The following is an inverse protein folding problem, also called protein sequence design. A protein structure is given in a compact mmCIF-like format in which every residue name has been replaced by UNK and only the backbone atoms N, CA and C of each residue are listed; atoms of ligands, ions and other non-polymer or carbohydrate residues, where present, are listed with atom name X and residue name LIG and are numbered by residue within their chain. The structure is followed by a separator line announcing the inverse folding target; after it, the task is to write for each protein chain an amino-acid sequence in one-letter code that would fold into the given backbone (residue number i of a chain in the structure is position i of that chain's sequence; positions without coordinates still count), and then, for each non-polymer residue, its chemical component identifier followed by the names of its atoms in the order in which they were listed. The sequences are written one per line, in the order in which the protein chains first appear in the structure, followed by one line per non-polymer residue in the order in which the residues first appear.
data_IF_766346263017
#
_entry.id   IF_766346263017
#
_cell.length_a   1.000
_cell.length_b   1.000
_cell.length_c   1.000
_cell.angle_alpha   90.00
_cell.angle_beta   90.00
_cell.angle_gamma   90.00
#
_symmetry.space_group_name_H-M   'P 1'
#
loop_
_entity.id
_entity.type
_entity.pdbx_description
1 polymer ?
#
# COMPACT_ATOMS: atom_id res chain seq x y z
N UNK A 1 7.83 -31.96 5.45
CA UNK A 1 6.26 -31.03 6.25
C UNK A 1 5.41 -30.48 5.25
N UNK A 2 4.35 -30.45 5.07
CA UNK A 2 3.47 -29.45 4.60
C UNK A 2 2.51 -28.69 5.94
N UNK A 3 2.56 -27.19 5.84
CA UNK A 3 1.59 -26.17 6.57
C UNK A 3 0.99 -25.57 5.05
N UNK A 4 -0.22 -25.86 5.59
CA UNK A 4 -1.14 -24.80 4.74
C UNK A 4 -2.32 -23.95 5.36
N UNK A 5 -2.29 -22.65 5.26
CA UNK A 5 -3.48 -21.93 5.62
C UNK A 5 -4.32 -21.19 4.81
N UNK A 6 -5.46 -20.84 4.89
CA UNK A 6 -6.88 -20.21 3.96
C UNK A 6 -7.06 -19.63 5.09
N UNK A 7 -7.18 -18.45 4.45
CA UNK A 7 -7.86 -17.23 4.94
C UNK A 7 -9.00 -15.79 4.04
N UNK A 8 -9.55 -15.16 5.10
CA UNK A 8 -10.47 -14.45 4.29
C UNK A 8 -10.14 -12.86 5.25
N UNK A 9 -10.33 -11.61 4.99
CA UNK A 9 -10.33 -10.32 5.18
C UNK A 9 -11.18 -9.34 5.09
N UNK A 10 -11.87 -8.47 5.76
CA UNK A 10 -12.52 -7.08 5.22
C UNK A 10 -12.23 -6.27 6.45
N UNK A 11 -11.59 -5.02 5.71
CA UNK A 11 -11.21 -4.36 6.65
C UNK A 11 -11.73 -2.99 5.83
N UNK A 12 -12.94 -2.72 6.70
CA UNK A 12 -13.88 -1.37 6.79
C UNK A 12 -13.02 0.37 6.97
N UNK A 13 -12.71 0.88 6.45
CA UNK A 13 -12.35 2.12 7.33
C UNK A 13 -12.73 3.54 6.88
N UNK A 14 -13.23 3.97 7.65
CA UNK A 14 -13.65 5.50 8.10
C UNK A 14 -12.91 6.57 8.34
N UNK A 15 -12.57 7.39 7.46
CA UNK A 15 -12.37 9.08 8.56
C UNK A 15 -13.05 10.24 8.38
N UNK A 16 -13.25 10.51 9.57
CA UNK A 16 -13.84 11.84 9.40
C UNK A 16 -13.00 13.04 9.84
N UNK A 17 -13.36 14.51 9.03
CA UNK A 17 -12.69 15.58 10.05
C UNK A 17 -13.43 16.62 10.16
N UNK A 18 -13.15 16.85 11.42
CA UNK A 18 -13.48 18.29 11.82
C UNK A 18 -12.82 19.34 11.72
N UNK A 19 -12.33 20.56 10.64
CA UNK A 19 -11.93 21.46 10.95
C UNK A 19 -12.15 22.99 11.33
N UNK A 20 -11.76 24.04 12.21
CA UNK A 20 -12.24 24.88 12.95
C UNK A 20 -11.00 25.95 12.54
N UNK A 21 -11.52 26.77 11.37
CA UNK A 21 -10.49 27.61 11.08
C UNK A 21 -11.07 29.00 11.09
N UNK A 22 -10.48 29.74 12.05
CA UNK A 22 -10.84 31.41 13.17
C UNK A 22 -10.72 32.42 12.29
N UNK A 23 -9.89 32.41 10.84
CA UNK A 23 -9.77 33.05 9.74
C UNK A 23 -9.18 34.42 10.63
N UNK A 24 -7.60 34.23 10.71
CA UNK A 24 -7.09 35.48 11.39
C UNK A 24 -7.68 35.79 12.86
N UNK A 25 -8.48 35.30 13.67
CA UNK A 25 -8.60 35.52 14.96
C UNK A 25 -7.57 34.79 16.10
N UNK A 26 -7.17 35.73 17.06
CA UNK A 26 -6.75 35.65 17.80
C UNK A 26 -7.13 34.61 19.06
N UNK A 27 -6.25 33.66 20.12
CA UNK A 27 -6.64 33.22 20.79
C UNK A 27 -6.76 34.18 22.04
N UNK A 28 -8.14 34.11 23.05
CA UNK A 28 -8.47 34.70 24.19
C UNK A 28 -7.38 34.99 25.17
N UNK A 29 -6.89 33.59 25.35
CA UNK A 29 -5.24 33.61 26.41
C UNK A 29 -4.37 32.86 25.45
N UNK A 30 -3.27 33.62 25.79
CA UNK A 30 -2.38 33.26 24.77
C UNK A 30 -1.43 31.95 25.70
N UNK A 31 -0.60 31.38 24.52
CA UNK A 31 -0.26 29.97 25.04
C UNK A 31 -1.24 28.61 25.66
N UNK A 32 -2.80 28.99 25.52
CA UNK A 32 -3.65 28.03 25.51
C UNK A 32 -4.40 27.36 24.29
N UNK A 33 -4.01 26.24 23.55
CA UNK A 33 -4.41 25.84 22.47
C UNK A 33 -5.76 25.21 22.59
N UNK A 34 -6.45 25.19 22.66
CA UNK A 34 -7.90 24.51 22.64
C UNK A 34 -8.63 25.33 21.78
N UNK A 35 -9.95 24.28 21.73
CA UNK A 35 -11.07 24.83 20.87
C UNK A 35 -11.72 26.12 21.70
N UNK A 36 -12.26 26.27 22.74
CA UNK A 36 -12.68 26.84 23.96
C UNK A 36 -11.86 28.36 23.69
N UNK A 37 -10.92 28.60 23.56
CA UNK A 37 -9.97 29.74 23.67
C UNK A 37 -9.70 30.37 22.11
N UNK A 38 -10.18 29.62 21.44
CA UNK A 38 -10.55 30.39 19.74
C UNK A 38 -11.50 31.72 19.77
N UNK A 39 -10.93 32.45 19.31
CA UNK A 39 -12.11 33.98 19.29
C UNK A 39 -12.30 33.47 17.59
N UNK A 40 -13.97 33.13 17.81
CA UNK A 40 -14.09 32.86 16.19
C UNK A 40 -14.70 34.23 15.66
N UNK A 41 -14.43 34.83 14.55
CA UNK A 41 -14.75 35.89 13.87
C UNK A 41 -15.70 35.44 12.88
N UNK A 42 -16.42 36.38 12.30
CA UNK A 42 -17.86 36.54 11.43
C UNK A 42 -17.52 35.81 10.33
N UNK A 43 -16.03 35.60 9.75
CA UNK A 43 -15.41 35.21 9.22
C UNK A 43 -14.96 33.49 8.87
N UNK A 44 -15.35 33.07 10.36
CA UNK A 44 -14.94 32.31 11.02
C UNK A 44 -15.47 30.96 10.01
N UNK A 45 -15.16 29.57 9.49
CA UNK A 45 -15.58 28.76 9.07
C UNK A 45 -15.43 26.90 10.14
N UNK A 46 -16.72 26.37 10.08
CA UNK A 46 -16.24 24.73 10.75
C UNK A 46 -16.77 24.46 9.61
N UNK A 47 -15.96 23.19 9.04
CA UNK A 47 -16.08 22.19 8.49
C UNK A 47 -15.99 20.93 8.81
N UNK A 48 -17.04 20.18 8.52
CA UNK A 48 -16.93 18.51 9.04
C UNK A 48 -17.36 17.86 7.86
N UNK A 49 -16.54 16.94 7.23
CA UNK A 49 -16.75 15.79 6.44
C UNK A 49 -16.35 14.37 7.01
N UNK A 50 -16.73 13.56 5.82
CA UNK A 50 -16.01 12.12 5.40
C UNK A 50 -15.14 12.59 4.64
N UNK A 51 -13.77 12.58 5.39
CA UNK A 51 -12.82 12.70 4.16
C UNK A 51 -12.38 11.08 3.71
N UNK A 52 -12.52 10.21 4.24
CA UNK A 52 -11.86 8.48 3.58
C UNK A 52 -13.16 7.67 3.95
N UNK A 53 -13.77 7.08 3.04
CA UNK A 53 -14.41 5.96 3.45
C UNK A 53 -13.85 4.94 2.44
N UNK A 54 -13.54 3.74 2.84
CA UNK A 54 -13.16 2.59 1.67
C UNK A 54 -13.21 1.15 2.21
N UNK A 55 -13.41 0.40 2.06
CA UNK A 55 -13.39 -1.47 2.01
C UNK A 55 -12.76 -2.10 1.54
N UNK A 56 -11.91 -2.84 1.89
CA UNK A 56 -10.68 -3.76 1.32
C UNK A 56 -10.99 -5.03 1.73
N UNK A 57 -11.87 -5.89 0.55
CA UNK A 57 -11.75 -7.76 0.95
C UNK A 57 -10.88 -8.07 0.04
N UNK A 58 -10.94 -9.44 1.09
CA UNK A 58 -9.28 -10.03 1.27
C UNK A 58 -9.49 -11.70 1.17
N UNK A 59 -9.32 -12.60 0.09
CA UNK A 59 -9.05 -14.02 0.18
C UNK A 59 -7.56 -14.37 -0.15
N UNK A 60 -7.16 -15.27 0.65
CA UNK A 60 -5.51 -15.43 0.94
C UNK A 60 -5.20 -17.25 1.24
N UNK A 61 -4.41 -17.71 0.54
CA UNK A 61 -3.90 -18.92 0.92
C UNK A 61 -2.07 -18.81 0.92
N UNK A 62 -1.81 -19.91 2.32
CA UNK A 62 -0.40 -19.77 2.01
C UNK A 62 0.37 -21.39 2.05
N UNK A 63 1.04 -21.50 1.53
CA UNK A 63 1.44 -23.12 2.22
C UNK A 63 3.06 -23.00 1.93
N UNK A 64 3.53 -23.84 2.95
CA UNK A 64 4.66 -24.09 3.02
C UNK A 64 4.86 -25.35 2.91
N UNK A 65 6.07 -25.87 2.43
CA UNK A 65 6.56 -27.05 1.96
C UNK A 65 7.79 -27.34 2.09
N UNK A 66 8.36 -28.54 3.42
CA UNK A 66 9.66 -28.65 3.63
C UNK A 66 9.70 -30.09 3.48
N UNK A 67 11.16 -30.11 2.38
CA UNK A 67 11.65 -31.14 2.10
C UNK A 67 13.25 -31.95 2.33
N UNK A 68 13.30 -32.78 2.92
CA UNK A 68 14.32 -33.07 3.94
C UNK A 68 15.12 -32.80 4.92
N UNK A 69 14.50 -31.36 5.00
CA UNK A 69 15.22 -30.11 6.48
C UNK A 69 16.29 -29.44 5.71
N UNK A 70 16.49 -29.41 4.04
CA UNK A 70 16.81 -28.92 3.43
C UNK A 70 16.83 -27.84 2.68
N UNK A 71 15.41 -28.38 1.84
CA UNK A 71 14.49 -27.32 0.86
C UNK A 71 13.33 -26.61 1.82
N UNK A 72 13.10 -25.56 1.59
CA UNK A 72 11.49 -24.70 1.92
C UNK A 72 11.26 -24.41 0.58
N UNK A 73 9.76 -24.85 0.49
CA UNK A 73 9.08 -23.57 -0.32
C UNK A 73 8.02 -22.80 0.14
N UNK A 74 7.98 -21.70 0.37
CA UNK A 74 6.82 -21.10 0.42
C UNK A 74 5.71 -20.40 -0.32
N UNK A 75 5.02 -20.36 -0.49
CA UNK A 75 4.11 -19.99 -1.12
C UNK A 75 2.97 -19.37 -0.92
N UNK A 76 2.43 -18.33 -1.73
CA UNK A 76 1.43 -16.76 -0.97
C UNK A 76 0.45 -16.75 -2.10
N UNK A 77 -0.99 -16.65 -1.95
CA UNK A 77 -1.47 -15.90 -3.02
C UNK A 77 -2.60 -15.51 -1.92
N UNK A 78 -2.68 -14.15 -2.63
CA UNK A 78 -3.73 -13.28 -2.27
C UNK A 78 -4.73 -12.56 -3.20
N UNK A 79 -5.63 -12.91 -3.34
CA UNK A 79 -6.59 -11.53 -4.13
C UNK A 79 -7.79 -10.39 -3.41
N UNK A 80 -7.46 -9.38 -3.31
CA UNK A 80 -7.97 -8.45 -3.25
C UNK A 80 -8.93 -8.00 -4.28
N UNK A 81 -10.37 -7.37 -3.31
CA UNK A 81 -11.46 -6.28 -3.95
C UNK A 81 -11.43 -5.24 -2.99
N UNK A 82 -11.04 -4.20 -3.62
CA UNK A 82 -10.64 -2.41 -3.11
C UNK A 82 -12.39 -1.70 -3.45
N UNK A 83 -13.25 -0.99 -2.71
CA UNK A 83 -14.06 -0.19 -2.95
C UNK A 83 -13.66 1.14 -3.54
N UNK A 84 -12.17 1.29 -3.15
CA UNK A 84 -11.42 3.04 -4.28
C UNK A 84 -12.00 2.78 -5.79
N UNK A 85 -11.95 1.59 -6.26
CA UNK A 85 -12.23 1.16 -7.93
C UNK A 85 -13.51 1.09 -7.71
N UNK A 86 -14.48 1.63 -7.56
CA UNK A 86 -16.17 2.51 -7.28
C UNK A 86 -16.04 3.27 -9.00
N UNK A 87 -16.91 2.72 -9.44
CA UNK A 87 -17.09 3.56 -10.71
C UNK A 87 -15.81 3.78 -11.52
N UNK A 88 -15.26 2.62 -11.46
CA UNK A 88 -14.21 2.13 -13.00
C UNK A 88 -14.62 1.13 -13.80
N UNK A 89 -14.50 0.22 -14.67
CA UNK A 89 -13.77 -0.48 -15.22
C UNK A 89 -13.44 -1.91 -14.41
N UNK A 90 -13.15 -1.62 -13.11
CA UNK A 90 -12.15 -2.97 -12.67
C UNK A 90 -12.78 -2.77 -10.89
N UNK A 91 -14.19 -1.81 -11.06
CA UNK A 91 -15.05 -2.04 -9.63
C UNK A 91 -15.24 -3.58 -8.96
N UNK A 92 -15.19 -4.86 -9.96
CA UNK A 92 -15.55 -6.02 -9.57
C UNK A 92 -14.44 -7.03 -9.99
N UNK A 93 -13.28 -6.30 -10.33
CA UNK A 93 -12.44 -7.14 -10.70
C UNK A 93 -11.26 -7.38 -9.03
N UNK A 94 -11.15 -8.62 -9.39
CA UNK A 94 -9.89 -9.04 -7.92
C UNK A 94 -8.74 -8.89 -8.48
N UNK A 95 -7.60 -8.29 -7.65
CA UNK A 95 -6.22 -8.49 -8.10
C UNK A 95 -5.84 -9.63 -7.21
N UNK A 96 -4.79 -10.39 -8.17
CA UNK A 96 -3.71 -10.90 -7.39
C UNK A 96 -2.67 -10.85 -7.15
N UNK A 97 -1.84 -11.12 -5.65
CA UNK A 97 -0.71 -10.98 -5.72
C UNK A 97 -0.26 -12.26 -4.92
N UNK A 98 0.71 -12.97 -5.96
CA UNK A 98 1.07 -14.34 -5.64
C UNK A 98 2.70 -13.74 -5.25
N UNK A 99 3.20 -14.51 -4.58
CA UNK A 99 4.64 -14.41 -3.52
C UNK A 99 5.33 -16.10 -3.76
N UNK A 100 6.48 -15.86 -4.02
CA UNK A 100 6.99 -17.28 -4.02
C UNK A 100 8.22 -17.27 -3.30
N UNK A 101 8.71 -18.41 -2.22
CA UNK A 101 10.33 -18.10 -1.83
C UNK A 101 10.54 -19.56 -2.01
N UNK A 102 12.18 -19.98 -1.87
CA UNK A 102 12.93 -21.04 -1.99
C UNK A 102 13.98 -20.51 -0.93
N UNK A 103 14.12 -21.54 0.05
CA UNK A 103 15.18 -21.81 0.63
C UNK A 103 16.03 -23.35 0.85
N UNK A 104 17.04 -22.99 0.63
CA UNK A 104 17.81 -24.41 0.15
C UNK A 104 19.12 -23.90 1.51
N UNK A 105 19.49 -24.83 1.99
CA UNK A 105 20.22 -25.30 3.21
C UNK A 105 20.93 -26.54 2.56
N UNK A 106 22.58 -26.25 2.37
CA UNK A 106 23.20 -26.92 1.24
C UNK A 106 24.34 -27.73 2.40
N UNK A 107 24.09 -27.69 4.00
CA UNK A 107 24.70 -28.32 4.86
C UNK A 107 23.86 -29.87 5.69
N UNK A 108 22.65 -29.84 4.49
CA UNK A 108 21.91 -30.48 5.05
C UNK A 108 21.94 -31.94 4.01
N UNK A 109 22.68 -31.49 2.77
CA UNK A 109 22.84 -32.42 1.47
C UNK A 109 23.91 -32.78 1.02
N UNK A 110 25.19 -31.79 1.52
CA UNK A 110 26.58 -31.98 1.10
C UNK A 110 27.15 -31.83 2.27
N UNK A 111 28.27 -33.03 2.39
CA UNK A 111 29.37 -32.79 3.46
C UNK A 111 30.48 -31.78 3.33
N UNK A 112 29.48 -30.70 4.51
CA UNK A 112 30.61 -29.24 4.37
C UNK A 112 32.12 -29.05 4.96
N UNK A 113 32.68 -28.65 4.75
CA UNK A 113 34.71 -28.32 5.53
C UNK A 113 33.95 -28.22 6.62
N UNK A 114 34.78 -29.05 7.85
CA UNK A 114 34.70 -28.34 9.07
C UNK A 114 34.54 -26.88 9.30
N UNK A 115 35.57 -25.99 8.84
CA UNK A 115 35.31 -24.31 9.24
C UNK A 115 34.05 -23.63 8.48
N UNK A 116 33.36 -24.14 7.79
CA UNK A 116 31.32 -24.30 7.71
C UNK A 116 30.79 -24.17 8.92
N UNK A 117 30.23 -23.87 9.24
CA UNK A 117 29.02 -23.89 10.49
C UNK A 117 27.89 -23.79 10.06
N UNK A 118 27.38 -23.52 8.62
CA UNK A 118 25.79 -23.24 8.35
C UNK A 118 25.89 -22.73 6.92
N UNK A 119 25.52 -22.64 5.84
CA UNK A 119 25.05 -22.72 4.73
C UNK A 119 23.46 -22.45 4.73
N UNK A 120 23.37 -20.94 4.01
CA UNK A 120 21.79 -21.00 3.75
C UNK A 120 21.67 -20.00 2.71
N UNK A 121 20.93 -20.26 1.57
CA UNK A 121 20.70 -19.81 -0.11
C UNK A 121 19.17 -19.53 0.11
N UNK A 122 18.52 -18.50 -0.13
CA UNK A 122 17.33 -18.45 -0.18
C UNK A 122 17.05 -16.98 -1.88
N UNK A 123 15.51 -17.26 -1.95
CA UNK A 123 15.10 -16.54 -3.38
C UNK A 123 13.62 -16.44 -3.22
N UNK A 124 13.39 -15.34 -3.68
CA UNK A 124 11.90 -14.93 -3.43
C UNK A 124 11.67 -14.27 -4.42
N UNK A 125 10.19 -14.25 -4.85
CA UNK A 125 9.42 -13.46 -5.98
C UNK A 125 8.52 -12.84 -5.51
N UNK A 126 7.57 -11.94 -5.24
CA UNK A 126 6.67 -11.15 -5.20
C UNK A 126 5.94 -10.43 -5.74
N UNK A 127 4.64 -10.38 -5.87
CA UNK A 127 4.19 -9.42 -6.55
C UNK A 127 2.89 -8.62 -5.19
N UNK A 128 2.97 -7.22 -5.37
CA UNK A 128 2.09 -6.54 -4.18
C UNK A 128 1.42 -5.23 -4.69
N UNK A 129 0.40 -5.20 -4.51
CA UNK A 129 -0.57 -4.37 -4.89
C UNK A 129 -0.63 -2.71 -3.89
N UNK A 130 -0.85 -1.79 -3.90
CA UNK A 130 -0.80 -0.97 -3.72
C UNK A 130 -2.16 -0.01 -3.92
N UNK A 131 -3.17 0.23 -3.27
CA UNK A 131 -4.31 0.76 -3.20
C UNK A 131 -4.32 1.89 -3.82
N UNK A 132 -5.65 2.18 -4.61
CA UNK A 132 -5.95 3.84 -5.22
C UNK A 132 -6.44 4.73 -4.04
N UNK A 133 -6.12 5.75 -3.21
CA UNK A 133 -6.78 6.55 -2.50
C UNK A 133 -8.19 6.57 -2.36
N UNK A 134 -9.17 6.79 -1.93
CA UNK A 134 -10.21 7.30 -2.06
C UNK A 134 -10.96 7.90 -2.41
N UNK A 135 -11.70 8.38 -3.21
CA UNK A 135 -12.30 9.24 -4.66
C UNK A 135 -11.53 9.86 -5.05
N UNK A 136 -10.73 9.36 -5.65
CA UNK A 136 -10.01 9.53 -6.62
C UNK A 136 -10.58 9.15 -7.78
N UNK A 137 -10.82 8.26 -7.85
CA UNK A 137 -11.86 7.82 -9.35
C UNK A 137 -12.85 8.36 -9.61
N UNK A 138 -13.69 8.92 -8.58
CA UNK A 138 -14.68 9.58 -8.60
C UNK A 138 -14.73 10.50 -7.76
N UNK A 139 -14.12 11.94 -7.87
CA UNK A 139 -14.07 13.14 -6.98
C UNK A 139 -15.40 13.58 -6.56
N UNK A 140 -15.74 13.65 -5.64
CA UNK A 140 -16.99 14.32 -4.78
C UNK A 140 -17.04 15.99 -4.65
N UNK A 141 -17.95 16.33 -4.45
CA UNK A 141 -17.99 18.39 -4.14
C UNK A 141 -18.47 17.93 -2.52
N UNK A 142 -18.17 19.35 -2.62
CA UNK A 142 -18.63 19.70 -1.15
C UNK A 142 -19.48 20.37 -1.08
N UNK A 143 -20.27 20.86 0.02
CA UNK A 143 -21.19 21.65 0.69
C UNK A 143 -20.56 21.94 1.80
N UNK A 144 -19.85 24.08 1.69
CA UNK A 144 -19.69 24.78 2.68
C UNK A 144 -20.55 24.76 3.67
N UNK A 145 -20.30 25.38 4.64
CA UNK A 145 -21.00 25.78 5.72
C UNK A 145 -22.08 26.91 5.22
N UNK A 146 -21.42 27.81 4.28
CA UNK A 146 -22.81 28.94 3.47
C UNK A 146 -23.93 28.00 2.74
N UNK A 147 -23.41 26.68 2.66
CA UNK A 147 -24.41 26.06 1.43
C UNK A 147 -24.56 25.83 -0.07
N UNK A 148 -22.95 26.84 -0.27
CA UNK A 148 -22.58 26.49 -1.45
C UNK A 148 -21.48 24.96 -1.78
N UNK A 149 -21.86 24.88 -2.97
CA UNK A 149 -21.23 23.48 -3.47
C UNK A 149 -20.13 23.85 -4.33
N UNK A 150 -19.29 23.19 -3.75
CA UNK A 150 -17.95 23.67 -4.34
C UNK A 150 -17.52 21.86 -5.33
N UNK A 151 -17.49 22.61 -6.66
CA UNK A 151 -17.47 21.16 -7.64
C UNK A 151 -15.84 20.66 -7.23
N UNK A 152 -15.65 19.56 -7.68
CA UNK A 152 -14.89 18.97 -7.63
C UNK A 152 -13.93 19.67 -8.76
N UNK A 153 -12.47 19.80 -8.41
CA UNK A 153 -11.47 20.04 -9.68
C UNK A 153 -10.55 19.21 -10.34
N UNK A 154 -11.05 17.67 -9.69
CA UNK A 154 -10.47 16.95 -10.17
C UNK A 154 -11.45 15.69 -11.32
N UNK A 155 -11.36 15.99 -12.97
CA UNK A 155 -11.52 14.64 -13.77
C UNK A 155 -11.66 13.26 -12.82
N UNK A 156 -13.26 12.60 -13.26
CA UNK A 156 -13.27 11.58 -13.28
C UNK A 156 -11.96 10.47 -14.43
N UNK A 157 -11.71 8.95 -13.61
CA UNK A 157 -10.55 8.57 -14.12
C UNK A 157 -11.43 7.27 -13.71
N UNK A 158 -12.20 6.36 -15.34
CA UNK A 158 -12.67 5.08 -15.09
C UNK A 158 -11.65 3.97 -15.34
N UNK A 159 -10.88 4.16 -15.81
CA UNK A 159 -9.62 3.34 -16.20
C UNK A 159 -8.75 2.61 -14.82
N UNK A 160 -8.98 3.41 -13.66
CA UNK A 160 -7.91 3.49 -12.67
C UNK A 160 -7.50 2.32 -12.10
N UNK A 161 -6.15 1.96 -11.63
CA UNK A 161 -6.21 0.49 -11.51
C UNK A 161 -4.85 0.69 -9.87
N UNK A 162 -4.96 -0.24 -9.14
CA UNK A 162 -4.05 -0.27 -8.48
C UNK A 162 -2.84 -0.58 -9.25
N UNK A 163 -1.58 0.17 -8.58
CA UNK A 163 -0.22 -0.06 -8.53
C UNK A 163 0.10 -1.27 -7.95
N UNK A 164 1.29 -1.89 -9.13
CA UNK A 164 1.57 -3.23 -8.86
C UNK A 164 3.27 -2.95 -8.56
N UNK A 165 3.45 -3.56 -7.78
CA UNK A 165 5.01 -3.79 -7.27
C UNK A 165 5.73 -5.17 -7.50
N UNK A 166 6.77 -5.34 -8.34
CA UNK A 166 6.82 -6.96 -8.42
C UNK A 166 8.31 -6.64 -7.48
N UNK A 167 8.91 -7.48 -6.51
CA UNK A 167 10.04 -7.86 -6.11
C UNK A 167 10.76 -8.91 -6.63
N UNK A 168 12.15 -8.97 -6.77
CA UNK A 168 13.00 -10.46 -6.50
C UNK A 168 13.87 -9.82 -5.53
N UNK A 169 14.55 -11.25 -4.49
CA UNK A 169 15.42 -11.16 -3.68
C UNK A 169 15.64 -12.55 -3.88
N UNK A 170 17.12 -12.30 -3.66
CA UNK A 170 18.34 -13.05 -3.43
C UNK A 170 19.30 -13.03 -2.53
N UNK A 171 19.02 -14.32 -1.73
CA UNK A 171 20.02 -14.08 -0.66
C UNK A 171 20.99 -15.28 0.19
N UNK A 172 22.41 -14.70 0.85
CA UNK A 172 22.71 -16.07 0.97
C UNK A 172 23.62 -15.87 2.76
N UNK A 173 23.37 -16.11 3.64
CA UNK A 173 23.81 -16.72 4.75
C UNK A 173 24.78 -17.77 4.72
N UNK A 174 25.89 -17.21 5.08
CA UNK A 174 27.33 -18.64 5.75
C UNK A 174 27.55 -18.11 7.12
N UNK A 175 27.75 -19.40 7.67
CA UNK A 175 28.16 -19.16 8.86
C UNK A 175 29.63 -20.04 9.01
N UNK A 176 31.11 -19.29 9.90
CA UNK A 176 31.80 -19.88 9.84
C UNK A 176 32.68 -20.15 11.15
N UNK A 177 33.67 -20.84 11.27
CA UNK A 177 34.62 -21.14 12.53
C UNK A 177 33.66 -21.03 13.76
N UNK A 178 32.88 -22.23 13.79
CA UNK A 178 31.61 -22.66 14.80
C UNK A 178 30.76 -21.58 15.11
N UNK A 179 30.39 -20.90 14.16
CA UNK A 179 29.51 -19.20 14.48
C UNK A 179 30.24 -18.21 14.84
N UNK A 180 31.43 -18.12 15.42
CA UNK A 180 32.20 -17.08 14.92
C UNK A 180 32.43 -15.88 14.52
N UNK A 181 32.25 -16.18 12.59
CA UNK A 181 31.97 -15.29 11.64
C UNK A 181 30.73 -15.14 10.97
N UNK A 182 29.97 -14.90 10.76
CA UNK A 182 28.81 -14.90 9.75
C UNK A 182 29.41 -13.91 8.72
N UNK A 183 28.35 -14.06 7.49
CA UNK A 183 28.60 -13.60 6.06
C UNK A 183 27.22 -13.11 5.96
N UNK A 184 26.48 -12.44 5.77
CA UNK A 184 25.17 -12.48 5.09
C UNK A 184 24.83 -11.42 3.99
N UNK A 185 24.60 -11.45 2.62
CA UNK A 185 24.38 -10.91 1.20
C UNK A 185 22.66 -11.31 1.09
N UNK A 186 22.58 -10.12 0.57
CA UNK A 186 21.32 -9.91 0.04
C UNK A 186 21.24 -8.80 -1.37
N UNK A 187 20.83 -9.36 -2.29
CA UNK A 187 20.29 -8.70 -3.13
C UNK A 187 18.83 -8.12 -3.34
N UNK A 188 18.68 -7.23 -4.01
CA UNK A 188 17.14 -6.95 -4.13
C UNK A 188 16.73 -6.28 -4.83
N UNK A 189 15.93 -6.61 -5.95
CA UNK A 189 15.29 -5.34 -6.91
C UNK A 189 13.88 -5.48 -7.21
N UNK A 190 13.29 -4.36 -7.27
CA UNK A 190 11.59 -3.85 -7.41
C UNK A 190 11.59 -2.97 -8.14
N UNK A 191 10.63 -2.94 -9.11
CA UNK A 191 10.25 -2.46 -10.13
C UNK A 191 8.58 -2.40 -9.61
N UNK A 192 8.02 -0.98 -9.95
CA UNK A 192 6.41 -0.44 -10.20
C UNK A 192 5.98 -0.04 -11.21
N UNK A 193 5.12 -0.69 -11.23
CA UNK A 193 4.10 -0.69 -12.84
C UNK A 193 2.62 0.15 -12.27
N UNK A 194 2.63 0.80 -13.33
CA UNK A 194 0.80 1.57 -13.63
C UNK A 194 0.54 2.69 -12.08
N UNK A 195 1.84 3.03 -11.96
CA UNK A 195 1.67 4.16 -11.13
C UNK A 195 0.75 5.25 -11.43
N UNK A 196 0.07 6.00 -10.34
CA UNK A 196 -0.55 7.31 -10.87
C UNK A 196 -0.05 8.32 -10.53
N UNK A 197 0.06 9.56 -11.17
CA UNK A 197 -0.08 10.20 -11.12
C UNK A 197 -1.02 11.17 -11.62
N UNK A 198 -0.67 12.94 -10.19
CA UNK A 198 -1.89 14.24 -11.04
C UNK A 198 -0.88 14.84 -12.03
N UNK A 199 -1.96 14.80 -13.07
CA UNK A 199 -1.85 15.70 -14.13
C UNK A 199 -2.64 17.06 -14.19
N UNK A 200 -1.77 18.32 -14.40
CA UNK A 200 -2.58 18.85 -14.98
C UNK A 200 -3.29 19.38 -16.34
N UNK A 201 -4.75 19.66 -16.05
CA UNK A 201 -5.45 19.88 -17.31
C UNK A 201 -5.01 20.78 -18.14
N UNK A 202 -5.72 21.01 -19.67
CA UNK A 202 -5.18 21.70 -20.53
C UNK A 202 -5.68 23.44 -20.22
N UNK A 203 -5.65 24.30 -20.62
CA UNK A 203 -6.34 25.59 -20.42
C UNK A 203 -7.54 25.30 -21.33
N UNK A 204 -8.61 26.02 -20.66
CA UNK A 204 -9.86 25.68 -20.94
C UNK A 204 -10.77 24.61 -20.63
N UNK A 205 -10.14 23.58 -20.08
CA UNK A 205 -10.41 22.36 -19.57
C UNK A 205 -11.84 22.81 -17.85
N UNK A 206 -12.40 21.59 -18.36
CA UNK A 206 -13.97 22.06 -17.28
C UNK A 206 -12.70 22.01 -15.73
N UNK A 207 -11.94 20.73 -15.97
CA UNK A 207 -10.99 20.17 -14.33
C UNK A 207 -10.06 21.01 -14.28
N UNK A 208 -9.48 21.15 -13.29
CA UNK A 208 -7.76 21.48 -13.07
C UNK A 208 -6.80 20.46 -13.42
N UNK A 209 -7.05 19.09 -12.81
CA UNK A 209 -6.41 18.21 -13.05
C UNK A 209 -7.19 16.96 -13.36
N UNK A 210 -6.24 16.11 -13.65
CA UNK A 210 -6.55 14.38 -13.86
C UNK A 210 -5.73 13.19 -13.28
N UNK A 211 -6.06 12.23 -12.67
CA UNK A 211 -5.46 11.38 -12.27
C UNK A 211 -5.27 10.17 -13.48
N UNK A 212 -3.92 9.61 -13.81
CA UNK A 212 -3.67 8.84 -14.42
C UNK A 212 -2.09 7.18 -14.19
N UNK A 213 -2.87 6.70 -14.44
CA UNK A 213 -2.16 5.33 -14.36
C UNK A 213 -0.78 5.65 -15.74
N UNK A 214 0.27 6.21 -15.19
CA UNK A 214 1.31 6.27 -16.74
C UNK A 214 3.05 5.99 -15.48
N UNK A 215 3.06 4.96 -15.89
CA UNK A 215 4.87 5.03 -15.58
C UNK A 215 5.01 3.83 -14.83
N UNK A 216 6.18 3.47 -15.22
CA UNK A 216 7.15 2.46 -14.39
C UNK A 216 8.58 2.75 -13.94
N UNK A 217 8.94 2.84 -12.68
CA UNK A 217 9.86 2.96 -11.62
C UNK A 217 10.58 1.69 -11.72
N UNK A 218 11.73 1.43 -12.34
CA UNK A 218 12.68 0.56 -12.34
C UNK A 218 13.66 0.73 -11.20
N UNK A 219 14.27 0.08 -10.21
CA UNK A 219 15.21 0.23 -9.34
C UNK A 219 15.81 -1.36 -9.07
#
# INVERSE_FOLDING_TARGET
TLDVAIGGSINDRITNSTRIDSKNASLKYANVFNLANIVMSSSASIDQKIDAHYQLQSVFATAQIGYKEGVFLDLTARNDWSSTLAYTKYEKKGFFYPSVGVSFLPDKWVKMPEWVSFSKLRGAYSIVGNGVPPFITYPVSYVTAGGEILASDAAPFGEMKPEMTHSVELGMEWKFLQHRLGLNLTYYRTDTYEQFFKLPALAGDKYAYRYVNAGDILS
#
